data_IF_218298275511
#
_entry.id   IF_218298275511
#
_cell.length_a   1.000
_cell.length_b   1.000
_cell.length_c   1.000
_cell.angle_alpha   90.00
_cell.angle_beta   90.00
_cell.angle_gamma   90.00
#
_symmetry.space_group_name_H-M   'P 1'
#
loop_
_entity.id
_entity.type
_entity.pdbx_description
1 polymer ?
#
# COMPACT_ATOMS: atom_id res chain seq x y z
N UNK A 1 7.30 15.63 0.33
CA UNK A 1 8.52 15.34 -0.34
C UNK A 1 9.20 14.36 -0.02
N UNK A 2 8.67 13.04 -2.04
CA UNK A 2 9.37 11.69 -1.76
C UNK A 2 9.04 11.65 -3.05
N UNK A 3 10.25 11.47 -4.45
CA UNK A 3 10.35 11.44 -5.32
C UNK A 3 10.31 9.80 -5.13
N UNK A 4 10.65 8.51 -6.30
CA UNK A 4 10.11 8.81 -7.75
C UNK A 4 9.79 7.14 -7.73
N UNK A 5 9.36 6.51 -9.14
CA UNK A 5 8.79 6.65 -10.33
C UNK A 5 7.63 6.16 -10.57
N UNK A 6 6.85 6.76 -11.54
CA UNK A 6 5.50 5.95 -12.13
C UNK A 6 4.68 5.35 -11.38
N UNK A 7 4.08 6.64 -9.86
CA UNK A 7 3.33 6.25 -8.68
C UNK A 7 2.03 6.34 -8.87
N UNK A 8 1.27 5.80 -9.03
CA UNK A 8 -0.16 5.31 -8.91
C UNK A 8 -0.84 5.53 -7.66
N UNK A 9 -1.81 6.63 -7.35
CA UNK A 9 -2.16 6.79 -6.48
C UNK A 9 -3.68 7.21 -6.19
N UNK A 10 -4.14 7.10 -4.59
CA UNK A 10 -5.21 6.99 -4.38
C UNK A 10 -6.24 8.44 -4.07
N UNK A 11 -5.24 9.47 -3.62
CA UNK A 11 -5.63 10.32 -2.75
C UNK A 11 -5.40 11.80 -3.57
N UNK A 12 -5.92 12.91 -3.13
CA UNK A 12 -6.21 13.98 -3.70
C UNK A 12 -5.12 14.71 -3.72
N UNK A 13 -4.74 15.71 -4.91
CA UNK A 13 -4.06 16.76 -4.91
C UNK A 13 -2.43 16.82 -5.91
N UNK A 14 -2.65 15.38 -6.37
CA UNK A 14 -1.64 15.06 -7.13
C UNK A 14 -1.16 16.10 -8.41
N UNK A 15 -1.92 16.73 -9.12
CA UNK A 15 -2.37 16.95 -10.49
C UNK A 15 -0.45 16.99 -11.39
N UNK A 16 0.37 18.06 -10.48
CA UNK A 16 1.61 18.43 -11.16
C UNK A 16 2.60 17.69 -11.05
N UNK A 17 2.77 16.46 -10.28
CA UNK A 17 3.68 15.57 -10.16
C UNK A 17 3.83 14.32 -11.08
N UNK A 18 2.87 14.66 -12.17
CA UNK A 18 3.27 13.02 -13.11
C UNK A 18 2.44 11.79 -12.22
N UNK A 19 1.37 12.02 -11.62
CA UNK A 19 1.57 10.51 -11.24
C UNK A 19 -0.42 10.43 -11.50
N UNK A 20 -0.44 9.15 -11.44
CA UNK A 20 -1.81 8.59 -12.32
C UNK A 20 -2.66 8.08 -11.35
N UNK A 21 -3.96 8.52 -11.22
CA UNK A 21 -4.90 7.91 -10.44
C UNK A 21 -5.78 6.79 -10.88
N UNK A 22 -5.56 5.79 -9.99
CA UNK A 22 -6.20 4.26 -10.19
C UNK A 22 -6.96 3.65 -9.15
N UNK A 23 -7.95 2.46 -9.51
CA UNK A 23 -8.45 1.85 -8.49
C UNK A 23 -7.32 1.20 -7.64
N UNK A 24 -7.80 1.28 -6.46
CA UNK A 24 -6.82 0.74 -5.13
C UNK A 24 -6.08 -1.17 -5.67
N UNK A 25 -7.05 -1.80 -6.38
CA UNK A 25 -6.88 -3.20 -6.88
C UNK A 25 -5.80 -3.08 -7.97
N UNK A 26 -5.65 -1.99 -8.90
CA UNK A 26 -5.08 -1.79 -10.01
C UNK A 26 -3.52 -1.15 -9.17
N UNK A 27 -3.54 -0.60 -8.30
CA UNK A 27 -2.73 -0.26 -7.46
C UNK A 27 -1.47 -1.29 -6.90
N UNK A 28 -2.22 -2.15 -6.60
CA UNK A 28 -1.35 -3.16 -5.66
C UNK A 28 -1.09 -4.05 -6.31
N UNK A 29 -1.30 -4.74 -7.88
CA UNK A 29 -1.02 -5.85 -8.98
C UNK A 29 0.06 -5.20 -9.57
N UNK A 30 -0.12 -3.79 -9.43
CA UNK A 30 0.89 -2.89 -10.40
C UNK A 30 2.15 -2.58 -10.16
N UNK A 31 2.35 -1.82 -8.58
CA UNK A 31 3.27 -1.46 -7.55
C UNK A 31 4.03 -2.19 -7.18
N UNK A 32 5.68 -2.13 -7.45
CA UNK A 32 6.55 -2.30 -6.35
C UNK A 32 6.92 -1.66 -5.39
N UNK A 33 6.52 -0.54 -5.20
CA UNK A 33 6.67 -0.25 -4.13
C UNK A 33 5.31 0.20 -3.42
N UNK A 34 4.47 0.38 -2.23
CA UNK A 34 3.11 0.37 -1.84
C UNK A 34 3.51 1.35 -0.57
N UNK A 35 3.09 2.70 -0.63
CA UNK A 35 3.54 3.24 0.26
C UNK A 35 1.95 3.81 1.23
N UNK A 36 2.00 3.61 2.08
CA UNK A 36 0.70 4.26 3.24
C UNK A 36 0.49 5.46 3.74
N UNK A 37 0.29 6.93 3.15
CA UNK A 37 0.76 7.91 3.78
C UNK A 37 -1.22 8.44 3.78
N UNK A 38 -1.95 7.66 3.77
CA UNK A 38 -3.27 8.15 4.36
C UNK A 38 -3.85 8.46 5.83
N UNK A 39 -4.40 9.26 5.91
CA UNK A 39 -5.17 9.20 7.37
C UNK A 39 -5.93 8.18 8.01
N UNK A 40 -5.64 7.70 8.99
CA UNK A 40 -6.78 6.42 9.25
C UNK A 40 -7.88 7.10 9.87
N UNK A 41 -8.96 5.98 9.15
CA UNK A 41 -10.47 6.21 9.73
C UNK A 41 -10.89 5.22 9.64
N UNK A 42 -12.27 5.39 10.37
CA UNK A 42 -13.23 4.40 10.00
C UNK A 42 -13.56 3.41 9.29
N UNK A 43 -13.22 4.01 8.23
CA UNK A 43 -13.67 3.37 6.86
C UNK A 43 -12.72 2.65 6.03
N UNK A 44 -10.80 2.98 7.08
CA UNK A 44 -10.01 2.58 6.27
C UNK A 44 -9.03 1.32 6.85
N UNK A 45 -10.10 1.25 8.39
CA UNK A 45 -9.12 0.47 9.21
C UNK A 45 -9.39 -0.99 8.02
N UNK A 46 -7.76 -1.96 8.67
CA UNK A 46 -7.62 -2.64 7.69
C UNK A 46 -7.71 -2.82 6.26
N UNK A 47 -7.16 -1.85 5.84
CA UNK A 47 -7.45 -1.43 4.15
C UNK A 47 -6.16 -2.33 3.64
N UNK A 48 -5.02 -2.34 4.10
CA UNK A 48 -4.02 -4.07 3.87
C UNK A 48 -4.41 -5.12 4.79
N UNK A 49 -5.53 -6.06 4.29
CA UNK A 49 -5.84 -6.75 4.55
C UNK A 49 -5.61 -8.64 3.89
N UNK A 50 -5.70 -9.54 3.64
CA UNK A 50 -5.01 -10.50 3.51
C UNK A 50 -5.38 -10.73 1.85
N UNK A 51 -6.64 -10.17 1.86
CA UNK A 51 -7.17 -9.79 -0.15
C UNK A 51 -5.93 -8.59 -0.43
N UNK A 52 -5.73 -8.08 0.53
CA UNK A 52 -4.58 -6.73 -0.32
C UNK A 52 -3.15 -7.57 -0.73
N UNK A 53 -2.72 -8.16 0.80
CA UNK A 53 -1.59 -8.74 0.20
C UNK A 53 -1.87 -9.73 -0.86
N UNK A 54 -2.45 -10.65 -1.38
CA UNK A 54 -2.74 -11.14 -2.18
C UNK A 54 -2.42 -10.88 -3.26
N UNK A 55 -3.21 -9.69 -3.61
CA UNK A 55 -3.03 -8.62 -4.72
C UNK A 55 -1.89 -7.95 -4.66
N UNK A 56 -0.87 -8.06 -4.01
CA UNK A 56 0.61 -7.70 -4.13
C UNK A 56 1.26 -8.24 -5.04
N UNK A 57 2.02 -7.66 -5.63
CA UNK A 57 3.06 -8.64 -6.37
C UNK A 57 4.27 -9.07 -5.46
N UNK A 58 4.45 -10.53 -5.52
CA UNK A 58 5.84 -11.12 -4.54
C UNK A 58 6.79 -10.01 -4.20
N UNK A 59 7.37 -9.59 -4.93
CA UNK A 59 8.69 -8.45 -5.19
C UNK A 59 8.17 -7.38 -4.29
N UNK A 60 7.18 -7.03 -4.19
CA UNK A 60 6.26 -5.62 -3.21
C UNK A 60 6.80 -5.53 -2.24
N UNK A 61 6.89 -4.46 -1.78
CA UNK A 61 7.38 -3.77 -0.64
C UNK A 61 6.03 -2.73 -0.10
N UNK A 62 5.68 -3.31 1.27
CA UNK A 62 5.15 -2.51 1.68
C UNK A 62 5.23 -1.33 2.99
N UNK A 63 5.81 -0.15 2.79
CA UNK A 63 5.89 1.58 3.60
C UNK A 63 4.91 1.72 4.12
N UNK A 64 4.53 1.45 5.71
CA UNK A 64 3.46 2.35 6.30
C UNK A 64 3.91 3.14 7.42
N UNK A 65 4.10 4.41 6.58
CA UNK A 65 4.63 5.77 7.29
C UNK A 65 3.23 6.60 8.12
N UNK A 66 2.13 5.70 8.10
CA UNK A 66 0.63 6.64 8.65
C UNK A 66 0.28 5.88 10.27
N UNK A 67 -0.12 4.95 9.95
CA UNK A 67 -0.68 4.40 11.56
C UNK A 67 -0.97 2.50 11.20
N UNK A 68 -0.87 2.03 12.13
CA UNK A 68 -0.55 0.36 12.10
C UNK A 68 -2.35 0.26 12.21
N UNK A 69 -2.94 0.89 12.47
CA UNK A 69 -4.76 0.59 12.11
C UNK A 69 -4.93 0.73 10.68
N UNK A 70 -4.04 0.82 9.43
CA UNK A 70 -4.55 0.77 8.48
C UNK A 70 -4.24 -0.87 8.09
N UNK A 71 -3.25 -1.76 8.64
CA UNK A 71 -2.94 -2.89 8.44
C UNK A 71 -3.29 -3.46 9.24
N UNK A 72 -3.95 -4.96 8.57
CA UNK A 72 -4.25 -6.30 9.70
C UNK A 72 -3.28 -6.59 10.27
N UNK A 73 -2.83 -6.59 11.52
CA UNK A 73 -1.48 -7.04 11.94
C UNK A 73 -1.35 -8.77 11.78
N UNK A 74 -2.65 -9.22 11.82
CA UNK A 74 -2.28 -11.12 11.73
C UNK A 74 -2.40 -11.24 10.41
N UNK A 75 -2.57 -10.91 9.50
CA UNK A 75 -2.90 -10.80 7.77
C UNK A 75 -1.56 -10.62 7.32
N UNK A 76 -0.85 -9.23 7.92
CA UNK A 76 0.17 -8.96 7.42
C UNK A 76 1.88 -9.91 8.33
N UNK A 77 1.27 -10.39 9.60
CA UNK A 77 1.90 -11.84 9.81
C UNK A 77 2.21 -13.36 9.33
N UNK A 78 1.34 -13.68 8.54
CA UNK A 78 0.56 -14.45 8.14
C UNK A 78 1.69 -13.91 6.01
N UNK A 79 1.63 -13.11 5.96
CA UNK A 79 1.78 -12.77 4.81
C UNK A 79 3.42 -12.29 4.55
N UNK A 80 4.07 -12.55 5.84
CA UNK A 80 5.37 -12.13 6.03
C UNK A 80 6.07 -13.26 6.26
N UNK A 81 5.29 -14.62 6.70
CA UNK A 81 5.62 -16.01 7.13
C UNK A 81 5.57 -16.42 5.60
N UNK A 82 4.96 -16.81 4.73
CA UNK A 82 4.60 -16.49 3.27
C UNK A 82 4.97 -16.19 2.52
N UNK A 83 6.15 -15.50 2.61
CA UNK A 83 7.16 -15.03 1.71
C UNK A 83 6.21 -14.06 0.25
N UNK A 84 5.04 -13.40 1.32
CA UNK A 84 3.81 -12.65 0.07
C UNK A 84 4.27 -11.41 0.19
N UNK A 85 5.12 -10.99 0.76
CA UNK A 85 5.16 -9.51 1.19
C UNK A 85 6.57 -8.76 1.97
N UNK A 86 7.56 -7.95 1.82
CA UNK A 86 8.37 -7.59 2.72
C UNK A 86 7.54 -5.83 3.00
N UNK A 87 8.00 -5.59 4.49
CA UNK A 87 7.90 -4.53 4.91
C UNK A 87 8.99 -3.81 5.85
N UNK A 88 8.78 -2.41 5.69
CA UNK A 88 9.46 -1.27 5.76
C UNK A 88 8.65 -0.37 6.89
N UNK A 89 9.16 -0.17 8.33
CA UNK A 89 8.57 0.47 8.92
C UNK A 89 8.97 1.96 8.90
#
# INVERSE_FOLDING_TARGET
MALSIIGKIVANGAEQLGVEYVPFDTLLKESDFVILTCAATAQNKNLMNKSAFQKMKKSATLINIARGTLVNQDDLAEALQNGSTSIFL
#
